data_IF_661054800335
#
_entry.id   IF_661054800335
#
_cell.length_a   1.000
_cell.length_b   1.000
_cell.length_c   1.000
_cell.angle_alpha   90.00
_cell.angle_beta   90.00
_cell.angle_gamma   90.00
#
_symmetry.space_group_name_H-M   'P 1'
#
loop_
_entity.id
_entity.type
_entity.pdbx_description
1 polymer ?
#
# COMPACT_ATOMS: atom_id res chain seq x y z
N UNK A 1 7.08 -87.51 15.55
CA UNK A 1 7.62 -86.52 15.05
C UNK A 1 7.00 -85.17 14.47
N UNK A 2 6.96 -84.08 15.24
CA UNK A 2 6.17 -82.85 15.24
C UNK A 2 6.65 -81.70 13.92
N UNK A 3 6.32 -81.67 13.16
CA UNK A 3 6.69 -80.78 11.94
C UNK A 3 6.26 -79.20 12.70
N UNK A 4 6.91 -78.49 13.10
CA UNK A 4 6.95 -76.98 13.40
C UNK A 4 7.08 -76.20 12.09
N UNK A 5 6.07 -75.64 11.72
CA UNK A 5 5.38 -74.55 10.97
C UNK A 5 6.08 -73.51 10.87
N UNK A 6 7.35 -73.33 10.33
CA UNK A 6 8.20 -71.85 10.65
C UNK A 6 7.33 -70.92 9.96
N UNK A 7 6.84 -69.78 10.71
CA UNK A 7 5.91 -68.30 9.75
C UNK A 7 7.06 -67.95 8.68
N UNK A 8 6.57 -67.32 7.69
CA UNK A 8 8.08 -66.97 6.65
C UNK A 8 7.26 -65.15 6.52
N UNK A 9 7.50 -64.49 8.08
CA UNK A 9 7.09 -63.01 8.17
C UNK A 9 7.86 -62.23 8.50
N UNK A 10 9.36 -62.30 7.66
CA UNK A 10 10.32 -61.78 7.71
C UNK A 10 10.66 -60.50 6.70
N UNK A 11 9.87 -60.69 5.77
CA UNK A 11 9.61 -59.63 4.16
C UNK A 11 8.62 -58.48 4.53
N UNK A 12 7.65 -58.61 5.50
CA UNK A 12 6.78 -57.73 5.40
C UNK A 12 6.85 -56.38 6.25
N UNK A 13 7.48 -56.95 7.27
CA UNK A 13 7.97 -55.19 7.85
C UNK A 13 8.75 -54.23 7.31
N UNK A 14 9.57 -55.09 6.01
CA UNK A 14 10.05 -54.24 5.03
C UNK A 14 9.39 -53.43 4.28
N UNK A 15 8.59 -54.22 3.84
CA UNK A 15 7.82 -53.29 2.58
C UNK A 15 7.14 -52.07 3.29
N UNK A 16 6.28 -52.98 4.79
CA UNK A 16 5.92 -51.58 5.41
C UNK A 16 6.68 -50.73 5.81
N UNK A 17 7.53 -50.78 6.04
CA UNK A 17 8.50 -49.66 6.98
C UNK A 17 8.65 -48.58 5.29
N UNK A 18 8.65 -49.34 4.17
CA UNK A 18 9.27 -48.40 3.43
C UNK A 18 7.70 -47.82 2.98
N UNK A 19 6.71 -48.45 2.90
CA UNK A 19 5.62 -47.37 2.52
C UNK A 19 5.20 -46.13 3.92
N UNK A 20 5.67 -46.44 4.77
CA UNK A 20 5.91 -45.71 5.77
C UNK A 20 6.67 -44.21 5.30
N UNK A 21 7.75 -44.74 5.47
CA UNK A 21 8.88 -43.94 4.77
C UNK A 21 8.38 -43.18 3.56
N UNK A 22 7.30 -43.35 2.54
CA UNK A 22 7.24 -42.75 1.22
C UNK A 22 6.71 -41.51 1.91
N UNK A 23 5.08 -42.71 2.61
CA UNK A 23 3.82 -41.46 2.99
C UNK A 23 4.55 -40.17 3.92
N UNK A 24 5.35 -40.60 4.85
CA UNK A 24 6.35 -39.48 4.90
C UNK A 24 6.90 -38.88 4.67
N UNK A 25 7.75 -39.08 3.46
CA UNK A 25 8.35 -38.00 2.47
C UNK A 25 7.34 -37.44 1.76
N UNK A 26 6.22 -37.30 1.29
CA UNK A 26 5.01 -37.05 0.76
C UNK A 26 5.02 -35.73 1.66
N UNK A 27 4.34 -36.28 3.01
CA UNK A 27 3.88 -35.15 3.82
C UNK A 27 5.22 -34.15 4.02
N UNK A 28 6.54 -34.95 3.93
CA UNK A 28 7.74 -33.83 4.47
C UNK A 28 7.29 -32.55 2.99
N UNK A 29 7.28 -33.05 1.82
CA UNK A 29 7.81 -32.59 0.81
C UNK A 29 6.39 -31.25 0.58
N UNK A 30 4.58 -31.68 1.04
CA UNK A 30 3.92 -30.98 1.22
C UNK A 30 4.17 -29.65 2.28
N UNK A 31 4.39 -30.05 3.57
CA UNK A 31 5.34 -29.46 4.51
C UNK A 31 5.84 -27.95 3.35
N UNK A 32 7.11 -28.34 3.49
CA UNK A 32 8.18 -27.97 2.37
C UNK A 32 7.81 -26.54 1.48
N UNK A 33 6.74 -27.50 0.62
CA UNK A 33 6.09 -26.62 -0.12
C UNK A 33 5.49 -25.17 0.52
N UNK A 34 4.64 -25.98 1.52
CA UNK A 34 3.51 -24.78 2.07
C UNK A 34 4.48 -23.79 2.61
N UNK A 35 5.52 -24.01 3.49
CA UNK A 35 6.26 -23.21 4.28
C UNK A 35 6.88 -21.97 3.01
N UNK A 36 7.46 -22.64 2.36
CA UNK A 36 7.86 -21.73 0.86
C UNK A 36 7.24 -20.83 0.29
N UNK A 37 5.62 -21.21 0.10
CA UNK A 37 4.58 -20.17 -0.26
C UNK A 37 4.37 -19.08 1.44
N UNK A 38 4.29 -19.78 2.57
CA UNK A 38 4.31 -18.63 3.23
C UNK A 38 5.30 -17.85 3.45
N UNK A 39 6.72 -18.10 2.92
CA UNK A 39 7.90 -17.37 3.45
C UNK A 39 7.83 -16.38 2.34
N UNK A 40 7.29 -16.86 1.04
CA UNK A 40 6.94 -15.25 -0.27
C UNK A 40 6.13 -14.78 -0.09
N UNK A 41 5.12 -15.37 0.81
CA UNK A 41 3.91 -14.05 0.97
C UNK A 41 4.24 -12.97 2.38
N UNK A 42 5.08 -13.92 3.27
CA UNK A 42 5.86 -12.94 4.35
C UNK A 42 6.77 -11.84 3.57
N UNK A 43 7.63 -12.58 2.80
CA UNK A 43 8.66 -11.68 2.12
C UNK A 43 7.86 -10.64 1.33
N UNK A 44 6.97 -10.60 0.71
CA UNK A 44 5.89 -9.78 -0.21
C UNK A 44 5.58 -8.49 1.32
N UNK A 45 4.80 -9.57 2.34
CA UNK A 45 3.76 -8.26 2.86
C UNK A 45 5.01 -7.59 3.63
N UNK A 46 5.89 -8.29 4.16
CA UNK A 46 7.22 -7.14 4.42
C UNK A 46 7.39 -5.91 3.76
N UNK A 47 7.58 -5.75 2.34
CA UNK A 47 8.40 -5.10 1.52
C UNK A 47 6.92 -3.98 1.10
N UNK A 48 6.04 -4.16 1.05
CA UNK A 48 4.32 -3.70 1.20
C UNK A 48 4.14 -3.24 2.61
N UNK A 49 4.28 -3.88 3.62
CA UNK A 49 4.69 -2.78 5.15
C UNK A 49 5.75 -1.41 5.04
N UNK A 50 6.45 -1.69 4.53
CA UNK A 50 7.67 -0.92 4.47
C UNK A 50 7.35 0.40 3.33
N UNK A 51 6.68 0.13 2.05
CA UNK A 51 6.58 0.97 1.63
C UNK A 51 5.32 1.56 1.77
N UNK A 52 4.17 1.18 2.53
CA UNK A 52 3.20 2.04 3.17
C UNK A 52 3.55 3.13 4.29
N UNK A 53 4.52 2.29 4.90
CA UNK A 53 5.05 3.33 6.33
C UNK A 53 5.73 4.35 5.71
N UNK A 54 6.70 3.96 4.36
CA UNK A 54 7.09 5.18 3.56
C UNK A 54 6.20 6.46 2.71
N UNK A 55 5.47 5.44 2.28
CA UNK A 55 4.41 6.44 1.99
C UNK A 55 3.69 7.46 2.74
N UNK A 56 3.33 7.11 4.14
CA UNK A 56 2.74 7.50 5.48
C UNK A 56 3.51 8.52 5.32
N UNK A 57 4.73 8.49 5.66
CA UNK A 57 5.79 9.39 6.43
C UNK A 57 5.91 10.44 5.38
N UNK A 58 5.71 10.11 3.84
CA UNK A 58 5.59 11.26 2.93
C UNK A 58 4.86 12.03 2.91
N UNK A 59 3.56 11.61 3.00
CA UNK A 59 1.95 12.54 3.10
C UNK A 59 2.02 13.10 4.52
N UNK A 60 2.91 12.39 5.14
CA UNK A 60 2.39 13.64 6.82
C UNK A 60 3.63 14.73 6.28
N UNK A 61 4.93 14.42 5.60
CA UNK A 61 5.48 15.67 5.08
C UNK A 61 5.24 16.57 4.92
N UNK A 62 4.40 15.93 3.36
CA UNK A 62 3.60 16.92 3.01
C UNK A 62 2.44 17.77 3.82
N UNK A 63 2.04 17.18 4.76
CA UNK A 63 0.80 18.23 5.65
C UNK A 63 2.02 18.69 6.65
N UNK A 64 2.74 18.40 6.56
CA UNK A 64 3.88 19.71 7.65
C UNK A 64 4.68 20.71 6.96
N UNK A 65 5.18 20.31 6.21
CA UNK A 65 5.76 21.25 5.56
C UNK A 65 4.80 22.47 4.29
N UNK A 66 4.45 21.31 3.49
CA UNK A 66 3.35 22.41 2.17
C UNK A 66 2.19 23.06 3.08
N UNK A 67 1.26 22.43 3.46
CA UNK A 67 0.11 23.11 3.97
C UNK A 67 0.48 23.98 5.46
N UNK A 68 1.29 23.90 6.07
CA UNK A 68 2.07 24.94 7.04
C UNK A 68 2.52 26.28 6.43
N UNK A 69 2.88 26.07 5.13
CA UNK A 69 2.78 27.53 4.38
C UNK A 69 2.38 28.29 3.59
N UNK A 70 2.00 29.60 3.69
CA UNK A 70 1.09 30.78 3.18
C UNK A 70 1.03 30.43 1.44
N UNK A 71 1.86 29.79 0.99
CA UNK A 71 1.71 29.74 -0.03
C UNK A 71 1.92 27.80 -0.35
N UNK A 72 1.23 27.20 -0.36
CA UNK A 72 1.49 25.75 -0.72
C UNK A 72 1.30 25.50 -2.20
N UNK A 73 2.38 24.94 -2.69
CA UNK A 73 2.88 24.02 -3.87
C UNK A 73 1.81 23.19 -4.21
N UNK A 74 0.34 23.69 -4.44
CA UNK A 74 -0.45 22.73 -4.97
C UNK A 74 -1.10 22.58 -6.37
N UNK A 75 -0.79 20.98 -6.55
CA UNK A 75 -1.53 21.49 -7.95
C UNK A 75 -3.08 21.45 -7.96
N UNK A 76 -3.55 22.58 -8.82
CA UNK A 76 -5.46 22.68 -8.93
C UNK A 76 -5.50 21.20 -9.72
N UNK A 77 -6.54 20.37 -9.04
CA UNK A 77 -6.95 19.38 -10.35
C UNK A 77 -7.95 19.68 -11.27
N UNK A 78 -7.84 20.96 -12.06
CA UNK A 78 -8.52 21.35 -12.49
C UNK A 78 -7.20 21.75 -14.04
N UNK A 79 -5.87 21.51 -13.40
CA UNK A 79 -5.04 22.42 -14.10
C UNK A 79 -3.58 20.94 -14.56
N UNK A 80 -3.99 19.68 -14.01
CA UNK A 80 -3.55 18.31 -14.20
C UNK A 80 -3.54 17.85 -15.42
N UNK A 81 -2.87 17.34 -16.16
CA UNK A 81 -2.75 16.54 -17.20
C UNK A 81 -4.07 15.21 -16.98
N UNK A 82 -4.92 14.98 -18.14
CA UNK A 82 -5.71 13.99 -18.14
C UNK A 82 -4.47 12.49 -18.63
N UNK A 83 -4.85 11.69 -18.42
CA UNK A 83 -4.25 10.69 -18.99
C UNK A 83 -5.18 10.22 -20.19
N UNK A 84 -4.57 9.38 -21.25
CA UNK A 84 -4.89 8.99 -22.31
C UNK A 84 -6.70 8.41 -22.62
N UNK A 85 -7.12 8.05 -21.03
CA UNK A 85 -8.27 8.09 -21.04
C UNK A 85 -8.92 8.60 -20.69
N UNK A 86 -8.71 10.37 -20.11
CA UNK A 86 -9.73 11.13 -19.62
C UNK A 86 -9.21 11.03 -18.05
N UNK A 87 -8.66 10.62 -17.61
CA UNK A 87 -8.57 10.40 -15.68
C UNK A 87 -7.38 11.57 -15.51
N UNK A 88 -7.56 12.01 -14.57
CA UNK A 88 -6.67 12.46 -13.66
C UNK A 88 -5.22 11.50 -13.62
N UNK A 89 -4.40 12.04 -14.39
CA UNK A 89 -2.87 12.08 -13.64
C UNK A 89 -1.95 12.15 -12.53
N UNK A 90 -2.68 11.35 -11.78
CA UNK A 90 -1.89 11.43 -10.46
C UNK A 90 -0.49 11.57 -10.43
N UNK A 91 0.22 10.88 -11.24
CA UNK A 91 1.57 10.59 -11.66
C UNK A 91 2.09 11.83 -11.75
N UNK A 92 1.52 13.14 -12.33
CA UNK A 92 1.97 14.50 -12.19
C UNK A 92 2.49 15.27 -10.83
N UNK A 93 1.76 14.32 -9.72
CA UNK A 93 1.61 15.58 -8.76
C UNK A 93 3.33 15.51 -7.96
N UNK A 94 3.11 14.17 -8.01
CA UNK A 94 4.75 13.43 -6.92
C UNK A 94 5.89 14.32 -6.95
N UNK A 95 5.98 14.90 -6.32
CA UNK A 95 7.34 15.55 -5.75
C UNK A 95 8.48 14.98 -5.18
N UNK A 96 9.42 14.82 -5.37
CA UNK A 96 10.63 14.33 -4.05
C UNK A 96 11.09 15.39 -3.65
N UNK A 97 11.12 15.38 -2.39
CA UNK A 97 11.89 16.48 -1.32
C UNK A 97 13.30 16.40 -1.13
N UNK A 98 14.15 16.79 -0.74
CA UNK A 98 15.15 16.23 -0.13
C UNK A 98 15.36 16.16 1.33
N UNK A 99 14.38 16.01 1.93
CA UNK A 99 14.02 15.23 3.21
C UNK A 99 13.30 13.76 2.98
N UNK A 100 12.85 12.73 2.02
CA UNK A 100 12.55 11.73 2.32
C UNK A 100 13.42 10.83 1.71
N UNK A 101 13.10 9.21 1.80
CA UNK A 101 13.95 8.10 1.37
C UNK A 101 13.97 8.19 -0.33
N UNK A 102 15.17 7.40 -0.51
CA UNK A 102 15.05 6.84 -2.20
C UNK A 102 13.81 6.13 -2.11
N UNK A 103 13.22 6.49 -3.67
CA UNK A 103 12.03 6.24 -3.98
C UNK A 103 10.62 6.16 -3.52
N UNK A 104 10.54 7.35 -2.14
CA UNK A 104 9.71 8.17 -2.05
C UNK A 104 9.38 9.74 -2.34
N UNK A 105 7.62 9.83 -2.60
CA UNK A 105 7.38 11.25 -2.87
C UNK A 105 6.08 11.30 -2.17
N UNK A 106 5.88 12.94 -2.27
CA UNK A 106 4.13 13.07 -1.73
C UNK A 106 3.76 14.55 -3.10
N UNK A 107 2.53 14.53 -3.42
CA UNK A 107 1.94 15.24 -3.73
C UNK A 107 0.84 16.17 -3.26
N UNK A 108 0.59 17.49 -3.03
CA UNK A 108 -0.47 18.03 -2.65
C UNK A 108 -1.33 17.99 -3.84
N UNK A 109 -2.75 18.01 -3.84
CA UNK A 109 -3.88 18.14 -4.60
C UNK A 109 -4.99 19.08 -4.15
N UNK A 110 -4.95 20.46 -4.54
CA UNK A 110 -5.92 21.12 -4.19
C UNK A 110 -7.48 20.83 -5.13
N UNK A 111 -8.59 20.37 -4.56
CA UNK A 111 -9.48 19.78 -5.09
C UNK A 111 -10.62 20.55 -5.19
N UNK A 112 -10.28 22.04 -5.29
CA UNK A 112 -10.70 23.13 -6.21
C UNK A 112 -12.21 22.76 -5.98
N UNK A 113 -13.25 22.96 -5.00
CA UNK A 113 -14.50 22.68 -5.04
C UNK A 113 -15.37 23.79 -6.22
N UNK A 114 -15.56 23.42 -7.04
CA UNK A 114 -15.92 24.61 -8.19
C UNK A 114 -16.77 25.85 -7.72
N UNK A 115 -16.52 26.94 -7.74
CA UNK A 115 -17.02 28.16 -7.19
C UNK A 115 -18.60 28.09 -7.61
N UNK A 116 -19.36 27.59 -7.98
CA UNK A 116 -20.61 27.34 -8.91
C UNK A 116 -21.32 25.53 -8.50
N UNK A 117 -21.04 24.72 -7.90
CA UNK A 117 -21.33 23.60 -7.67
C UNK A 117 -21.88 22.98 -6.21
N UNK A 118 -21.38 24.32 -4.99
CA UNK A 118 -21.93 23.82 -3.58
C UNK A 118 -23.33 24.71 -3.74
N UNK A 119 -24.58 24.16 -3.79
CA UNK A 119 -25.48 24.99 -2.95
C UNK A 119 -25.24 24.98 -1.92
N UNK A 120 -25.58 25.96 -1.31
CA UNK A 120 -25.67 26.94 0.28
C UNK A 120 -25.56 26.03 1.48
N UNK A 121 -24.41 25.10 1.46
CA UNK A 121 -25.11 24.05 2.86
C UNK A 121 -23.38 23.85 3.05
N UNK A 122 -22.02 23.73 2.48
CA UNK A 122 -20.49 23.09 2.65
C UNK A 122 -19.72 24.36 2.16
N UNK A 123 -20.23 25.66 3.02
CA UNK A 123 -19.22 26.77 3.32
C UNK A 123 -19.43 27.88 4.06
N UNK A 124 -19.15 27.68 5.07
CA UNK A 124 -19.54 28.65 6.21
C UNK A 124 -18.57 29.99 5.25
N UNK A 125 -19.28 30.73 4.70
CA UNK A 125 -19.02 31.91 4.42
C UNK A 125 -19.76 32.75 5.64
N UNK A 126 -18.53 33.28 6.57
CA UNK A 126 -19.11 34.27 7.50
C UNK A 126 -19.16 35.68 6.48
N UNK A 127 -20.05 35.75 6.90
CA UNK A 127 -20.68 37.84 6.19
C UNK A 127 -20.18 38.62 6.82
N UNK A 128 -19.67 39.41 6.42
CA UNK A 128 -18.71 40.19 7.35
C UNK A 128 -17.04 40.55 7.17
N UNK A 129 -16.63 40.74 6.71
CA UNK A 129 -15.33 41.70 6.47
C UNK A 129 -14.58 40.91 5.42
N UNK A 130 -14.70 41.45 3.80
CA UNK A 130 -13.65 41.63 3.12
C UNK A 130 -12.90 40.44 2.34
N UNK A 131 -12.75 39.43 3.31
CA UNK A 131 -11.45 38.42 3.30
C UNK A 131 -12.31 37.30 4.25
N UNK A 132 -13.66 37.02 3.43
CA UNK A 132 -14.00 35.41 4.15
C UNK A 132 -13.38 34.37 4.29
N UNK A 133 -12.81 33.90 5.40
CA UNK A 133 -12.38 32.54 5.71
C UNK A 133 -12.27 31.49 4.70
N UNK A 134 -12.06 31.13 3.87
CA UNK A 134 -11.98 29.69 2.60
C UNK A 134 -11.50 28.44 3.34
N UNK A 135 -12.61 27.70 3.57
CA UNK A 135 -11.90 26.41 3.88
C UNK A 135 -11.55 25.63 2.93
N UNK A 136 -10.67 25.28 2.42
CA UNK A 136 -10.11 24.56 1.17
C UNK A 136 -10.20 23.28 0.94
N UNK A 137 -10.26 22.09 0.51
CA UNK A 137 -10.16 20.23 0.89
C UNK A 137 -8.84 20.21 -0.33
N UNK A 138 -8.00 19.70 0.65
CA UNK A 138 -6.39 19.16 0.00
C UNK A 138 -6.90 17.59 -0.01
N UNK A 139 -6.26 16.88 -0.89
CA UNK A 139 -5.72 15.51 -1.15
C UNK A 139 -4.44 15.36 -1.25
N UNK A 140 -3.81 14.97 -0.19
CA UNK A 140 -2.24 14.92 0.01
C UNK A 140 -2.23 13.05 -0.37
N UNK A 141 -1.53 12.82 -1.56
CA UNK A 141 -0.43 11.70 -1.97
C UNK A 141 0.45 11.31 -1.50
N UNK A 142 0.81 10.42 -0.85
CA UNK A 142 2.27 9.72 -0.40
C UNK A 142 2.61 8.37 -1.56
N UNK A 143 3.40 8.61 -1.77
CA UNK A 143 4.04 7.56 -2.49
C UNK A 143 5.30 6.49 -2.22
N UNK A 144 5.22 5.46 -2.62
CA UNK A 144 6.72 4.89 -2.20
C UNK A 144 6.86 3.88 -3.83
N UNK A 145 8.30 3.44 -4.42
CA UNK A 145 8.25 2.46 -5.33
C UNK A 145 9.63 1.84 -4.78
N UNK A 146 10.05 1.50 -3.90
CA UNK A 146 11.30 0.69 -3.13
C UNK A 146 10.78 -0.35 -3.61
N UNK A 147 12.00 -1.29 -3.72
CA UNK A 147 11.89 -2.62 -4.42
C UNK A 147 10.92 -3.11 -5.88
N UNK A 148 11.08 -2.40 -6.55
CA UNK A 148 10.02 -2.41 -8.09
C UNK A 148 8.52 -2.83 -7.57
N UNK A 149 8.24 -2.27 -6.24
CA UNK A 149 6.55 -2.01 -5.52
C UNK A 149 6.28 -1.01 -5.52
N UNK A 150 4.76 -0.34 -5.75
CA UNK A 150 4.32 0.55 -5.64
C UNK A 150 3.19 0.84 -4.92
N UNK A 151 3.60 1.27 -4.07
CA UNK A 151 2.17 1.51 -2.74
C UNK A 151 1.60 3.29 -2.41
N UNK A 152 0.76 3.71 -2.73
CA UNK A 152 0.28 4.97 -2.75
C UNK A 152 -0.53 5.07 -2.36
N UNK A 153 -0.85 6.33 -1.44
CA UNK A 153 -1.72 6.50 0.02
C UNK A 153 -2.31 8.20 -0.34
N UNK A 154 -3.62 7.73 0.11
CA UNK A 154 -4.47 9.18 -0.20
C UNK A 154 -5.06 9.55 1.05
N UNK A 155 -4.95 10.87 1.47
CA UNK A 155 -5.07 11.63 2.33
C UNK A 155 -5.83 12.25 2.35
N UNK A 156 -7.30 12.78 2.65
CA UNK A 156 -8.16 14.08 2.61
C UNK A 156 -7.45 14.94 3.95
N UNK A 157 -7.71 16.28 3.71
CA UNK A 157 -7.05 17.27 4.80
C UNK A 157 -7.97 18.27 4.47
N UNK A 158 -8.47 18.96 5.15
CA UNK A 158 -9.26 20.28 5.77
C UNK A 158 -8.14 21.43 6.19
N UNK A 159 -7.84 22.55 4.88
CA UNK A 159 -7.58 23.86 5.95
C UNK A 159 -8.39 25.00 5.79
N UNK A 160 -8.34 25.71 6.96
CA UNK A 160 -9.27 27.45 7.17
C UNK A 160 -7.70 27.99 7.08
N UNK A 161 -8.28 28.84 6.10
CA UNK A 161 -7.11 30.19 5.24
C UNK A 161 -7.65 31.44 5.78
#
# INVERSE_FOLDING_TARGET
MTATMLKNEEGFVLIASMLFLVVLTIIGIAATNTTTIETNIAGNEKIYKQNFYLAEGAAREAAQNDLTSAWVWEANKNDLPLDSGGTFDVNSVFTQTSGLGANTSFGVVDNDIPSGVLGSGHSLKVDGTGAGGRMNFFDLYGQSTQNNSTVRIKIGYTKRL
#
